data_IF_745470756819
#
_entry.id   IF_745470756819
#
_cell.length_a   1.000
_cell.length_b   1.000
_cell.length_c   1.000
_cell.angle_alpha   90.00
_cell.angle_beta   90.00
_cell.angle_gamma   90.00
#
_symmetry.space_group_name_H-M   'P 1'
#
loop_
_entity.id
_entity.type
_entity.pdbx_description
1 polymer ?
#
# COMPACT_ATOMS: atom_id res chain seq x y z
N UNK A 1 11.00 -14.62 1.18
CA UNK A 1 11.00 -14.70 2.74
C UNK A 1 11.84 -13.96 3.23
N UNK A 2 13.19 -14.70 3.49
CA UNK A 2 14.33 -14.36 4.20
C UNK A 2 15.18 -12.99 3.61
N UNK A 3 15.10 -12.70 2.49
CA UNK A 3 15.58 -11.61 1.91
C UNK A 3 15.01 -10.08 2.32
N UNK A 4 13.26 -10.41 2.42
CA UNK A 4 12.52 -9.23 3.09
C UNK A 4 12.95 -9.00 4.28
N UNK A 5 13.00 -10.39 5.44
CA UNK A 5 13.50 -10.57 6.61
C UNK A 5 15.14 -10.12 6.82
N UNK A 6 16.20 -9.63 6.00
CA UNK A 6 17.12 -9.47 6.00
C UNK A 6 17.12 -7.91 6.24
N UNK A 7 16.52 -7.33 5.05
CA UNK A 7 16.39 -5.85 4.87
C UNK A 7 15.19 -5.44 6.14
N UNK A 8 14.67 -6.21 6.42
CA UNK A 8 13.74 -5.69 8.02
C UNK A 8 14.91 -5.74 8.74
N UNK A 9 16.09 -6.75 9.48
CA UNK A 9 16.35 -6.45 10.44
C UNK A 9 17.79 -5.51 9.83
N UNK A 10 18.16 -5.39 8.53
CA UNK A 10 19.01 -4.24 8.50
C UNK A 10 18.58 -2.73 8.34
N UNK A 11 17.39 -2.30 8.59
CA UNK A 11 16.98 -1.28 8.30
C UNK A 11 16.56 -0.97 9.71
N UNK A 12 16.14 -2.22 10.80
CA UNK A 12 16.06 -1.64 12.39
C UNK A 12 17.74 -1.41 12.47
N UNK A 13 18.57 -2.21 12.41
CA UNK A 13 19.99 -1.62 12.98
C UNK A 13 20.46 -0.66 12.83
N UNK A 14 19.97 -0.32 11.08
CA UNK A 14 20.51 0.82 11.09
C UNK A 14 19.45 2.53 11.77
N UNK A 15 17.96 1.93 12.10
CA UNK A 15 17.57 2.75 13.18
C UNK A 15 18.18 3.47 14.50
N UNK A 16 18.56 1.75 14.88
CA UNK A 16 19.18 2.20 16.33
C UNK A 16 20.30 2.61 16.51
N UNK A 17 20.81 2.76 15.40
CA UNK A 17 22.24 3.72 15.48
C UNK A 17 22.49 4.98 14.96
N UNK A 18 20.91 5.45 14.61
CA UNK A 18 20.74 6.84 13.95
C UNK A 18 21.02 7.08 12.64
N UNK A 19 21.63 6.02 11.99
CA UNK A 19 22.04 6.08 10.77
C UNK A 19 21.44 6.25 9.45
N UNK A 20 19.44 5.81 9.64
CA UNK A 20 18.73 5.56 8.51
C UNK A 20 18.76 5.96 7.50
N UNK A 21 18.59 7.49 7.69
CA UNK A 21 18.29 8.61 6.51
C UNK A 21 19.71 8.83 5.89
N UNK A 22 21.18 8.05 6.26
CA UNK A 22 22.61 8.28 5.34
C UNK A 22 22.92 7.13 4.95
N UNK A 23 22.01 6.29 4.72
CA UNK A 23 22.05 4.87 3.93
C UNK A 23 21.27 4.65 2.62
N UNK A 24 21.91 5.11 1.26
CA UNK A 24 21.55 5.23 0.09
C UNK A 24 21.04 3.33 -0.15
N UNK A 25 21.99 2.30 -0.07
CA UNK A 25 22.02 1.45 -0.22
C UNK A 25 20.61 0.57 -0.18
N UNK A 26 20.65 0.86 1.31
CA UNK A 26 19.35 0.64 2.39
C UNK A 26 18.05 1.24 1.58
N UNK A 27 18.30 2.34 1.19
CA UNK A 27 16.92 2.75 0.59
C UNK A 27 16.39 2.12 -1.09
N UNK A 28 17.31 2.33 -1.25
CA UNK A 28 17.57 1.19 -3.10
C UNK A 28 17.23 0.43 -3.23
N UNK A 29 17.50 -0.58 -2.03
CA UNK A 29 17.22 -2.40 -1.89
C UNK A 29 15.72 -2.03 -1.47
N UNK A 30 15.34 -1.06 -0.24
CA UNK A 30 14.18 -0.83 -0.05
C UNK A 30 12.66 -0.92 -1.21
N UNK A 31 13.14 -0.25 -2.34
CA UNK A 31 12.59 0.41 -3.01
C UNK A 31 12.37 -0.76 -4.21
N UNK A 32 13.67 -1.63 -4.19
CA UNK A 32 13.53 -2.70 -5.65
C UNK A 32 13.12 -3.85 -4.37
N UNK A 33 12.47 -3.80 -3.27
CA UNK A 33 12.18 -5.12 -2.54
C UNK A 33 10.13 -4.36 -2.50
N UNK A 34 10.03 -3.56 -2.82
CA UNK A 34 8.65 -3.44 -2.79
C UNK A 34 8.03 -3.71 -3.46
N UNK A 35 8.28 -4.96 -4.72
CA UNK A 35 6.84 -5.67 -5.21
C UNK A 35 7.37 -7.20 -5.35
N UNK A 36 8.55 -7.39 -4.02
CA UNK A 36 8.26 -8.73 -3.46
C UNK A 36 7.63 -9.78 -2.51
N UNK A 37 6.75 -8.41 -1.99
CA UNK A 37 5.73 -9.03 -1.30
C UNK A 37 4.87 -9.95 -1.91
N UNK A 38 4.08 -8.91 -2.61
CA UNK A 38 3.02 -9.52 -4.11
C UNK A 38 3.82 -10.59 -4.69
N UNK A 39 5.52 -10.46 -5.17
CA UNK A 39 5.38 -12.08 -5.44
C UNK A 39 5.18 -13.13 -4.63
N UNK A 40 6.25 -13.16 -3.48
CA UNK A 40 6.01 -14.11 -2.63
C UNK A 40 4.51 -14.75 -2.25
N UNK A 41 3.69 -13.88 -1.94
CA UNK A 41 1.83 -14.12 -1.79
C UNK A 41 1.21 -15.11 -2.85
N UNK A 42 2.08 -14.75 -4.20
CA UNK A 42 1.78 -15.26 -5.59
C UNK A 42 2.49 -16.75 -5.77
N UNK A 43 3.83 -16.91 -5.42
CA UNK A 43 4.10 -18.02 -5.42
C UNK A 43 3.69 -18.86 -4.02
N UNK A 44 3.59 -18.57 -3.03
CA UNK A 44 2.97 -19.38 -1.83
C UNK A 44 1.47 -19.54 -2.37
N UNK A 45 0.64 -19.25 -2.98
CA UNK A 45 -0.79 -19.76 -3.12
C UNK A 45 -0.35 -20.53 -4.08
N UNK A 46 0.64 -20.45 -5.69
CA UNK A 46 0.57 -21.64 -6.42
C UNK A 46 1.01 -22.94 -5.92
N UNK A 47 2.32 -22.92 -5.06
CA UNK A 47 2.60 -23.85 -4.27
C UNK A 47 1.62 -24.62 -3.58
N UNK A 48 0.64 -23.80 -2.92
CA UNK A 48 -0.41 -24.75 -2.53
C UNK A 48 -1.44 -25.06 -3.29
N UNK A 49 -1.90 -24.51 -4.46
CA UNK A 49 -3.04 -24.97 -5.41
C UNK A 49 -2.24 -25.81 -6.51
N UNK A 50 -0.94 -25.54 -7.05
CA UNK A 50 -0.35 -26.72 -7.95
C UNK A 50 0.22 -27.98 -7.34
N UNK A 51 0.67 -27.61 -5.76
CA UNK A 51 0.60 -28.92 -4.91
C UNK A 51 -0.33 -30.06 -4.42
N UNK A 52 -1.57 -29.75 -4.69
CA UNK A 52 -2.80 -30.51 -4.72
C UNK A 52 -3.18 -31.28 -6.04
N UNK A 53 -2.58 -31.02 -6.68
CA UNK A 53 -2.77 -31.15 -8.50
C UNK A 53 -2.48 -32.89 -8.25
N UNK A 54 -2.80 -34.39 -8.45
CA UNK A 54 -4.06 -33.66 -9.78
C UNK A 54 -5.48 -33.70 -9.16
N UNK A 55 -5.59 -33.47 -7.75
CA UNK A 55 -7.18 -33.83 -7.01
C UNK A 55 -7.57 -32.19 -7.33
N UNK A 56 -8.85 -32.33 -7.39
CA UNK A 56 -9.68 -30.66 -6.55
C UNK A 56 -10.03 -30.85 -5.28
N UNK A 57 -10.26 -32.22 -4.94
CA UNK A 57 -10.83 -32.91 -3.69
C UNK A 57 -10.12 -33.84 -3.47
N UNK A 58 -8.84 -34.16 -2.36
CA UNK A 58 -8.21 -35.08 -2.13
C UNK A 58 -9.42 -36.45 -2.39
N UNK A 59 -8.53 -37.97 -2.51
CA UNK A 59 -9.05 -38.97 -2.01
C UNK A 59 -10.67 -39.27 -3.50
N UNK A 60 -11.25 -38.09 -3.71
CA UNK A 60 -12.26 -37.66 -3.87
C UNK A 60 -13.02 -37.58 -5.15
N UNK A 61 -11.90 -36.75 -6.09
CA UNK A 61 -12.50 -35.93 -7.21
C UNK A 61 -11.22 -35.62 -7.77
N UNK A 62 -10.92 -35.54 -9.00
CA UNK A 62 -10.10 -35.65 -9.92
C UNK A 62 -9.89 -34.10 -10.42
N UNK A 63 -9.12 -33.45 -11.18
CA UNK A 63 -9.26 -32.38 -11.14
C UNK A 63 -9.40 -32.28 -12.80
N UNK A 64 -9.32 -33.18 -13.59
CA UNK A 64 -9.27 -33.81 -14.94
C UNK A 64 -11.14 -33.92 -15.28
N UNK A 65 -11.95 -34.65 -13.73
CA UNK A 65 -13.41 -35.08 -13.68
C UNK A 65 -14.09 -33.85 -13.29
N UNK A 66 -13.69 -32.64 -13.04
CA UNK A 66 -14.43 -31.62 -12.38
C UNK A 66 -14.80 -30.78 -13.49
N UNK A 67 -14.53 -30.28 -15.14
CA UNK A 67 -14.92 -29.54 -15.60
C UNK A 67 -16.13 -29.67 -16.07
N UNK A 68 -16.66 -28.53 -16.48
CA UNK A 68 -18.21 -28.58 -16.71
C UNK A 68 -18.09 -28.46 -18.46
N UNK A 69 -19.31 -29.27 -19.05
CA UNK A 69 -19.59 -29.62 -20.45
C UNK A 69 -19.52 -28.22 -20.90
N UNK A 70 -18.80 -27.48 -21.35
CA UNK A 70 -19.33 -26.38 -21.91
C UNK A 70 -18.17 -26.15 -23.51
N UNK A 71 -18.77 -25.01 -24.38
CA UNK A 71 -17.84 -24.71 -25.62
C UNK A 71 -16.42 -24.52 -25.02
N UNK A 72 -15.15 -25.15 -25.54
CA UNK A 72 -14.25 -24.53 -24.93
C UNK A 72 -13.60 -22.66 -25.91
N UNK A 73 -14.67 -22.43 -27.08
CA UNK A 73 -14.08 -21.46 -27.64
C UNK A 73 -14.99 -20.36 -26.71
N UNK A 74 -16.27 -20.41 -26.22
CA UNK A 74 -16.65 -19.54 -24.80
C UNK A 74 -16.05 -19.21 -23.91
N UNK A 75 -15.25 -20.56 -23.41
CA UNK A 75 -13.97 -20.08 -22.38
C UNK A 75 -13.17 -19.45 -22.43
N UNK A 76 -12.20 -19.39 -23.65
CA UNK A 76 -11.57 -18.63 -24.47
C UNK A 76 -11.59 -17.27 -24.09
N UNK A 77 -12.78 -17.45 -24.65
CA UNK A 77 -13.61 -15.69 -25.10
C UNK A 77 -13.75 -14.98 -24.02
N UNK A 78 -14.07 -15.76 -22.60
CA UNK A 78 -14.40 -15.11 -21.27
C UNK A 78 -13.35 -14.49 -20.26
N UNK A 79 -12.32 -15.88 -20.38
CA UNK A 79 -10.98 -15.67 -20.16
C UNK A 79 -9.91 -14.48 -20.59
N UNK A 80 -10.02 -14.39 -21.96
CA UNK A 80 -9.75 -12.43 -22.71
C UNK A 80 -10.33 -11.75 -22.19
N UNK A 81 -11.98 -11.84 -21.84
CA UNK A 81 -12.25 -10.45 -21.32
C UNK A 81 -11.91 -10.06 -20.02
N UNK A 82 -11.24 -11.38 -19.04
CA UNK A 82 -11.31 -11.10 -17.96
C UNK A 82 -9.51 -10.43 -17.67
N UNK A 83 -8.44 -10.76 -18.67
CA UNK A 83 -7.93 -10.96 -18.57
C UNK A 83 -7.60 -9.20 -18.91
N UNK A 84 -8.28 -8.52 -20.14
CA UNK A 84 -8.38 -7.25 -20.64
C UNK A 84 -8.70 -6.63 -19.54
N UNK A 85 -9.92 -7.07 -18.82
CA UNK A 85 -10.49 -6.13 -17.49
C UNK A 85 -9.61 -5.61 -16.57
N UNK A 86 -8.92 -6.95 -16.06
CA UNK A 86 -7.93 -7.14 -14.89
C UNK A 86 -6.88 -6.58 -15.47
N UNK A 87 -6.35 -6.13 -16.61
CA UNK A 87 -5.16 -5.16 -16.78
C UNK A 87 -5.27 -4.23 -17.05
N UNK A 88 -6.68 -3.31 -17.07
CA UNK A 88 -7.01 -2.33 -17.26
C UNK A 88 -6.94 -1.77 -16.24
N UNK A 89 -8.01 -2.29 -15.08
CA UNK A 89 -7.77 -1.99 -13.64
C UNK A 89 -6.99 -1.72 -12.77
N UNK A 90 -5.78 -3.08 -12.76
CA UNK A 90 -4.93 -3.18 -12.26
C UNK A 90 -4.06 -2.19 -12.59
N UNK A 91 -3.77 -1.86 -14.18
CA UNK A 91 -2.85 -0.78 -14.35
C UNK A 91 -3.29 0.42 -14.06
N UNK A 92 -4.33 0.85 -14.53
CA UNK A 92 -5.04 2.32 -14.39
C UNK A 92 -4.52 2.65 -12.37
N UNK A 93 -5.08 1.61 -11.50
CA UNK A 93 -5.12 2.01 -9.76
C UNK A 93 -3.68 1.62 -9.58
N UNK A 94 -2.34 0.87 -10.36
CA UNK A 94 -1.31 1.00 -9.95
C UNK A 94 -0.19 2.37 -10.30
N UNK A 95 -0.66 2.57 -11.80
CA UNK A 95 -0.24 4.03 -12.39
C UNK A 95 -0.82 5.18 -11.73
N UNK A 96 -2.41 5.23 -11.20
CA UNK A 96 -3.03 6.11 -10.19
C UNK A 96 -1.88 6.56 -8.62
N UNK A 97 -1.16 5.31 -8.24
CA UNK A 97 -1.12 5.08 -7.11
C UNK A 97 0.65 5.61 -6.96
N UNK A 98 0.95 4.95 -8.07
CA UNK A 98 2.57 5.42 -8.41
C UNK A 98 2.43 6.97 -8.91
N UNK A 99 1.70 7.66 -9.58
CA UNK A 99 1.46 9.03 -9.96
C UNK A 99 0.88 10.06 -9.02
N UNK A 100 0.50 9.38 -7.31
CA UNK A 100 0.01 9.71 -6.20
C UNK A 100 1.35 10.04 -5.02
N UNK A 101 1.90 8.71 -5.11
CA UNK A 101 3.31 8.58 -4.48
C UNK A 101 4.59 9.47 -5.03
N UNK A 102 4.16 10.15 -6.75
CA UNK A 102 5.06 10.98 -6.80
C UNK A 102 4.99 12.47 -6.58
N UNK A 103 3.84 12.33 -5.70
CA UNK A 103 3.41 14.09 -5.49
C UNK A 103 4.51 14.39 -4.27
N UNK A 104 5.57 15.63 -4.45
CA UNK A 104 5.86 15.69 -3.15
C UNK A 104 4.97 16.10 -1.84
N UNK A 105 5.13 15.90 -0.99
CA UNK A 105 4.12 16.19 -0.15
C UNK A 105 4.24 18.04 0.43
N UNK A 106 3.04 18.45 0.15
CA UNK A 106 2.62 19.53 0.18
C UNK A 106 3.21 20.44 1.47
N UNK A 107 3.74 21.53 1.15
CA UNK A 107 4.54 21.82 2.11
C UNK A 107 3.63 23.26 3.11
N UNK A 108 2.45 22.91 2.94
CA UNK A 108 0.98 23.63 4.02
C UNK A 108 -0.27 22.20 3.82
N UNK A 109 -0.26 22.37 5.46
CA UNK A 109 -0.70 22.71 5.97
C UNK A 109 -0.46 22.06 7.46
N UNK A 110 0.32 22.61 7.86
CA UNK A 110 0.42 22.78 9.53
C UNK A 110 0.01 24.16 10.25
N UNK A 111 -1.30 24.52 9.55
CA UNK A 111 -2.27 25.17 10.57
C UNK A 111 -2.61 24.63 11.35
N UNK A 112 -2.64 24.59 12.49
CA UNK A 112 -2.95 24.67 13.92
C UNK A 112 -3.62 23.29 14.03
N UNK A 113 -2.91 22.23 13.63
CA UNK A 113 -3.37 21.06 14.57
C UNK A 113 -2.22 21.29 15.65
N UNK A 114 -2.79 21.82 16.68
CA UNK A 114 -2.90 22.33 17.88
C UNK A 114 -3.76 21.31 18.53
N UNK A 115 -3.83 20.52 20.01
CA UNK A 115 -3.99 19.75 19.94
C UNK A 115 -6.00 19.71 20.11
N UNK A 116 -6.35 18.52 19.35
CA UNK A 116 -7.86 18.70 18.94
C UNK A 116 -8.36 17.84 20.26
N UNK A 117 -8.38 18.71 21.33
CA UNK A 117 -9.26 18.68 22.44
C UNK A 117 -10.53 18.53 21.84
N UNK A 118 -11.09 17.56 21.84
CA UNK A 118 -12.57 16.96 21.81
C UNK A 118 -13.41 17.92 23.10
N UNK A 119 -13.29 19.55 22.75
CA UNK A 119 -13.98 20.45 24.01
C UNK A 119 -15.40 19.89 23.94
N UNK A 120 -16.08 19.55 24.27
CA UNK A 120 -17.50 19.24 24.64
C UNK A 120 -17.57 20.48 25.40
N UNK A 121 -19.04 21.19 25.21
CA UNK A 121 -19.84 21.40 25.65
C UNK A 121 -19.54 23.32 26.91
N UNK A 122 -18.43 24.12 26.96
CA UNK A 122 -18.20 25.35 27.40
C UNK A 122 -17.65 26.17 26.21
N UNK A 123 -18.20 27.62 26.10
CA UNK A 123 -17.81 28.38 25.69
C UNK A 123 -16.76 29.17 26.64
N UNK A 124 -15.36 28.93 26.57
CA UNK A 124 -14.97 29.97 27.36
C UNK A 124 -14.60 31.17 26.66
N UNK A 125 -14.36 32.38 27.55
CA UNK A 125 -14.23 33.48 27.32
C UNK A 125 -13.56 34.10 25.84
N UNK A 126 -14.13 34.47 24.76
CA UNK A 126 -12.60 35.04 24.15
C UNK A 126 -12.04 35.95 24.34
N UNK A 127 -10.95 35.71 24.34
CA UNK A 127 -10.19 36.99 24.84
C UNK A 127 -9.62 37.25 23.77
N UNK A 128 -10.71 38.63 23.25
CA UNK A 128 -9.85 39.53 22.31
C UNK A 128 -8.41 40.44 22.48
N UNK A 129 -7.95 40.24 22.10
CA UNK A 129 -6.35 41.25 21.80
C UNK A 129 -6.56 42.17 21.81
N UNK A 130 -6.82 43.56 22.78
CA UNK A 130 -6.54 44.82 22.50
C UNK A 130 -5.53 45.45 22.09
N UNK A 131 -5.36 46.10 20.84
CA UNK A 131 -4.29 46.77 20.75
C UNK A 131 -4.55 48.01 21.37
N UNK A 132 -3.77 48.86 22.17
CA UNK A 132 -3.67 50.29 22.36
C UNK A 132 -2.94 51.12 21.24
N UNK A 133 -3.87 51.98 20.42
CA UNK A 133 -3.65 53.03 20.16
C UNK A 133 -2.59 54.12 20.67
N UNK A 134 -1.98 54.72 20.51
CA UNK A 134 -1.14 55.62 20.67
C UNK A 134 -1.07 56.77 20.51
N UNK A 135 -2.17 57.48 20.77
CA UNK A 135 -2.18 59.40 20.85
C UNK A 135 -1.00 59.47 20.64
N UNK A 136 -0.81 60.05 19.00
CA UNK A 136 0.34 60.63 18.62
C UNK A 136 -0.38 62.35 18.64
N UNK A 137 0.31 63.42 19.30
CA UNK A 137 0.63 64.97 19.57
C UNK A 137 1.63 64.84 18.91
N UNK A 138 1.53 65.93 17.62
CA UNK A 138 2.52 66.96 17.39
C UNK A 138 1.45 68.07 16.15
#
# INVERSE_FOLDING_TARGET
>A
GLAMAALGMWSGWKRLRGGLFDAPWLQRAAVLMAPSGFAAVLAGWVTTEVGRQPWTVYGLLRTVDSIAPIDGAAVGASLIAFIVVYFAVFGAGTFYLLRLMSRPPDAGVIDDIGPTRTAGLMPGPATGRHRPTTEQGD
#
